data_IF_466347469452
#
_entry.id   IF_466347469452
#
_cell.length_a   1.000
_cell.length_b   1.000
_cell.length_c   1.000
_cell.angle_alpha   90.00
_cell.angle_beta   90.00
_cell.angle_gamma   90.00
#
_symmetry.space_group_name_H-M   'P 1'
#
loop_
_entity.id
_entity.type
_entity.pdbx_description
1 polymer ?
#
# COMPACT_ATOMS: atom_id res chain seq x y z
N UNK A 1 59.02 -22.07 55.99
CA UNK A 1 58.24 -21.07 56.49
C UNK A 1 57.88 -20.44 55.55
N UNK A 2 56.53 -21.03 54.86
CA UNK A 2 56.22 -19.92 53.70
C UNK A 2 54.43 -19.61 54.19
N UNK A 3 54.30 -18.12 53.77
CA UNK A 3 53.70 -17.19 53.86
C UNK A 3 52.56 -17.35 52.77
N UNK A 4 51.68 -17.58 53.01
CA UNK A 4 50.13 -17.55 52.11
C UNK A 4 49.84 -16.07 52.09
N UNK A 5 49.96 -16.02 50.87
CA UNK A 5 49.32 -14.62 50.18
C UNK A 5 47.82 -14.72 50.08
N UNK A 6 46.86 -14.46 50.71
CA UNK A 6 45.48 -13.90 50.27
C UNK A 6 45.10 -12.99 49.28
N UNK A 7 44.71 -13.28 48.09
CA UNK A 7 44.39 -12.01 47.55
C UNK A 7 42.76 -11.63 47.86
N UNK A 8 42.41 -10.78 48.39
CA UNK A 8 41.21 -10.14 48.65
C UNK A 8 40.41 -9.67 47.25
N UNK A 9 39.72 -10.44 46.89
CA UNK A 9 38.60 -9.84 45.93
C UNK A 9 37.53 -8.56 46.75
N UNK A 10 38.10 -7.50 45.71
CA UNK A 10 37.25 -6.61 46.17
C UNK A 10 35.95 -6.54 45.43
N UNK A 11 34.82 -7.14 46.17
CA UNK A 11 33.22 -6.77 45.28
C UNK A 11 33.22 -5.40 45.61
N UNK A 12 33.16 -4.59 44.18
CA UNK A 12 32.40 -3.53 43.77
C UNK A 12 31.27 -3.59 44.55
N UNK A 13 30.74 -2.85 45.55
CA UNK A 13 29.49 -2.90 45.63
C UNK A 13 28.76 -1.60 44.75
N UNK A 14 28.20 -1.95 43.80
CA UNK A 14 27.18 -0.94 42.83
C UNK A 14 26.61 -0.48 43.49
N UNK A 15 26.55 0.96 43.70
CA UNK A 15 25.16 1.61 44.27
C UNK A 15 23.52 1.01 44.26
N UNK A 16 22.83 0.96 44.72
CA UNK A 16 21.60 0.45 44.87
C UNK A 16 20.69 1.46 44.05
N UNK A 17 20.82 2.67 43.68
CA UNK A 17 20.43 3.54 42.19
C UNK A 17 20.66 3.16 41.09
N UNK A 18 22.04 2.43 40.96
CA UNK A 18 22.21 1.94 39.41
C UNK A 18 21.49 0.59 39.26
N UNK A 19 20.92 -0.35 40.03
CA UNK A 19 20.17 -1.05 39.56
C UNK A 19 18.60 -0.50 39.53
N UNK A 20 18.59 0.48 39.89
CA UNK A 20 17.10 1.06 40.05
C UNK A 20 16.74 2.13 38.51
N UNK A 21 18.15 2.58 38.09
CA UNK A 21 18.47 3.07 36.47
C UNK A 21 18.53 2.02 35.25
N UNK A 22 19.29 0.99 35.60
CA UNK A 22 19.03 0.21 35.03
C UNK A 22 17.60 -0.40 35.03
N UNK A 23 16.83 -0.68 35.85
CA UNK A 23 15.33 -1.64 35.84
C UNK A 23 14.74 -0.10 35.13
N UNK A 24 14.61 1.30 35.49
CA UNK A 24 13.60 2.19 34.60
C UNK A 24 14.39 2.65 32.82
N UNK A 25 15.71 2.25 32.74
CA UNK A 25 16.27 1.81 31.20
C UNK A 25 15.20 0.21 30.59
N UNK A 26 15.39 -0.25 31.35
CA UNK A 26 14.64 -1.53 30.61
C UNK A 26 12.80 -1.30 30.73
N UNK A 27 12.45 -0.46 31.24
CA UNK A 27 11.13 -0.03 30.96
C UNK A 27 10.89 0.97 29.57
N UNK A 28 11.87 1.20 29.52
CA UNK A 28 11.77 2.32 28.06
C UNK A 28 11.99 1.39 26.69
N UNK A 29 12.40 0.14 26.86
CA UNK A 29 12.70 -0.24 25.85
C UNK A 29 11.44 -1.10 25.37
N UNK A 30 10.58 -1.00 25.70
CA UNK A 30 9.04 -1.28 25.00
C UNK A 30 9.18 -0.98 23.57
N UNK A 31 9.86 -1.79 22.42
CA UNK A 31 8.97 -1.01 21.20
C UNK A 31 7.92 -1.66 20.93
N UNK A 32 7.18 -0.54 20.94
CA UNK A 32 5.64 -1.12 20.54
C UNK A 32 5.28 -1.34 19.05
N UNK A 33 5.73 -2.99 18.87
CA UNK A 33 5.00 -3.39 17.40
C UNK A 33 4.05 -2.99 16.97
N UNK A 34 3.68 -2.44 15.88
CA UNK A 34 1.91 -1.88 15.36
C UNK A 34 1.34 -3.11 15.22
N UNK A 35 0.34 -2.83 15.87
CA UNK A 35 -0.68 -4.35 16.30
C UNK A 35 -1.62 -4.02 14.77
N UNK A 36 -1.75 -4.89 13.97
CA UNK A 36 -3.47 -4.54 13.29
C UNK A 36 -3.98 -5.99 13.62
N UNK A 37 -5.53 -5.67 13.67
CA UNK A 37 -6.59 -6.45 13.60
C UNK A 37 -7.66 -6.17 12.54
N UNK A 38 -7.63 -6.32 11.53
CA UNK A 38 -8.46 -6.67 10.31
C UNK A 38 -10.01 -7.39 10.12
N UNK A 39 -11.33 -7.04 10.46
CA UNK A 39 -12.30 -7.72 10.70
C UNK A 39 -13.47 -7.16 8.83
N UNK A 40 -13.12 -8.18 8.30
CA UNK A 40 -13.64 -8.10 6.86
C UNK A 40 -14.59 -8.88 6.64
N UNK A 41 -15.60 -7.95 6.03
CA UNK A 41 -17.40 -8.76 5.10
C UNK A 41 -16.92 -8.50 3.64
N UNK A 42 -17.72 -9.44 3.36
CA UNK A 42 -17.76 -9.21 1.61
C UNK A 42 -19.45 -9.88 1.32
N UNK A 43 -19.53 -9.38 0.33
CA UNK A 43 -21.02 -9.55 -0.35
C UNK A 43 -21.14 -10.38 -1.73
N UNK A 44 -19.54 -10.57 -2.05
CA UNK A 44 -19.57 -11.49 -3.03
C UNK A 44 -19.35 -12.81 -2.95
N UNK A 45 -20.67 -13.56 -3.38
CA UNK A 45 -20.86 -15.13 -3.22
C UNK A 45 -19.73 -15.82 -3.87
N UNK A 46 -19.13 -15.39 -4.68
CA UNK A 46 -17.81 -15.99 -5.01
C UNK A 46 -16.19 -16.20 -4.47
N UNK A 47 -16.32 -15.18 -3.71
CA UNK A 47 -15.61 -15.37 -2.41
C UNK A 47 -15.92 -16.47 -1.61
N UNK A 48 -17.02 -16.79 -0.64
CA UNK A 48 -17.20 -17.07 0.15
C UNK A 48 -16.41 -19.16 -0.07
N UNK A 49 -16.29 -19.56 1.00
CA UNK A 49 -14.96 -20.67 0.92
C UNK A 49 -13.66 -20.70 0.53
N UNK A 50 -13.53 -19.49 -0.10
CA UNK A 50 -12.25 -19.00 -0.55
C UNK A 50 -11.22 -18.72 0.33
N UNK A 51 -9.85 -19.42 0.54
CA UNK A 51 -8.72 -18.18 0.94
C UNK A 51 -8.56 -17.22 0.78
N UNK A 52 -8.29 -16.36 1.91
CA UNK A 52 -8.00 -14.92 1.22
C UNK A 52 -6.45 -15.24 2.09
N UNK A 53 -5.49 -13.89 0.87
CA UNK A 53 -4.20 -14.07 1.92
C UNK A 53 -3.65 -12.53 1.78
N UNK A 54 -3.39 -11.92 3.63
CA UNK A 54 -2.53 -10.89 3.29
C UNK A 54 -0.88 -10.77 2.64
N UNK A 55 -0.64 -10.30 2.06
CA UNK A 55 0.72 -9.89 1.39
C UNK A 55 1.56 -8.64 1.23
N UNK A 56 2.89 -9.24 1.50
CA UNK A 56 3.41 -7.96 1.01
C UNK A 56 4.45 -8.76 -0.37
N UNK A 57 4.31 -7.47 -1.31
CA UNK A 57 5.30 -7.51 -2.56
C UNK A 57 6.37 -6.80 -2.52
N UNK A 58 7.57 -7.36 -1.44
CA UNK A 58 9.26 -7.10 -1.68
C UNK A 58 9.36 -5.83 -2.84
N UNK A 59 9.36 -6.54 -4.37
CA UNK A 59 9.48 -5.77 -5.34
C UNK A 59 8.57 -5.28 -5.99
N UNK A 60 7.68 -4.34 -5.19
CA UNK A 60 6.12 -3.57 -5.38
C UNK A 60 5.67 -4.56 -6.61
N UNK A 61 4.57 -4.10 -7.35
CA UNK A 61 3.77 -4.50 -8.00
C UNK A 61 4.28 -5.13 -9.03
N UNK A 62 5.51 -5.11 -9.48
CA UNK A 62 5.90 -5.57 -10.50
C UNK A 62 5.96 -7.34 -10.94
N UNK A 63 5.02 -7.75 -11.64
CA UNK A 63 5.27 -9.08 -12.48
C UNK A 63 5.53 -10.59 -11.65
N UNK A 64 4.63 -11.41 -12.31
CA UNK A 64 3.85 -13.07 -12.13
C UNK A 64 5.42 -14.08 -11.44
N UNK A 65 6.67 -13.39 -11.03
CA UNK A 65 7.45 -13.74 -10.61
C UNK A 65 8.15 -13.44 -9.12
N UNK A 66 8.12 -12.14 -8.96
CA UNK A 66 8.10 -11.84 -7.22
C UNK A 66 7.89 -12.58 -6.32
N UNK A 67 8.80 -13.28 -5.46
CA UNK A 67 7.99 -14.11 -3.92
C UNK A 67 7.40 -13.01 -3.43
N UNK A 68 6.52 -12.88 -3.41
CA UNK A 68 5.26 -11.99 -2.46
C UNK A 68 5.41 -12.96 -0.50
N UNK A 69 5.84 -12.50 0.04
CA UNK A 69 5.55 -12.27 1.51
C UNK A 69 4.26 -12.65 2.03
N UNK A 70 3.63 -14.05 1.82
CA UNK A 70 2.32 -14.20 2.83
C UNK A 70 2.76 -13.81 4.42
N UNK A 71 1.90 -12.61 4.73
CA UNK A 71 1.80 -12.35 6.31
C UNK A 71 0.85 -13.24 7.02
N UNK A 72 -0.25 -13.79 6.52
CA UNK A 72 -1.12 -14.23 7.34
C UNK A 72 -1.94 -14.82 6.26
N UNK A 73 -3.24 -15.48 6.54
CA UNK A 73 -4.01 -16.39 5.79
C UNK A 73 -5.25 -16.81 6.64
N UNK A 74 -6.13 -16.86 6.10
CA UNK A 74 -7.62 -17.77 6.42
C UNK A 74 -8.61 -17.69 5.70
N UNK A 75 -9.53 -18.54 5.89
CA UNK A 75 -10.83 -18.85 4.66
C UNK A 75 -11.86 -17.74 4.90
N UNK A 76 -12.52 -17.73 4.28
CA UNK A 76 -13.86 -16.99 4.00
C UNK A 76 -14.58 -17.62 4.70
N UNK A 77 -15.76 -17.26 5.65
CA UNK A 77 -16.65 -17.60 6.08
C UNK A 77 -17.88 -17.23 6.35
N UNK A 78 -19.25 -17.75 5.85
CA UNK A 78 -20.36 -16.82 5.72
C UNK A 78 -20.32 -15.18 4.99
N UNK A 79 -19.28 -15.38 4.39
CA UNK A 79 -18.86 -13.48 3.80
C UNK A 79 -17.85 -13.20 5.24
N UNK A 80 -17.24 -13.61 5.42
CA UNK A 80 -16.41 -13.16 6.81
C UNK A 80 -15.04 -13.50 6.79
N UNK A 81 -14.02 -12.75 6.95
CA UNK A 81 -12.74 -13.24 7.24
C UNK A 81 -12.09 -12.06 8.00
N UNK A 82 -11.06 -12.52 8.97
CA UNK A 82 -10.47 -11.99 10.01
C UNK A 82 -8.61 -12.00 9.48
N UNK A 83 -8.03 -11.36 10.34
CA UNK A 83 -6.25 -10.87 9.90
C UNK A 83 -5.78 -10.48 11.39
N UNK A 84 -5.20 -10.43 12.18
CA UNK A 84 -4.73 -9.90 13.18
C UNK A 84 -2.84 -10.40 13.37
N UNK A 85 -2.44 -9.28 13.74
CA UNK A 85 -0.56 -9.46 13.60
C UNK A 85 0.27 -8.36 13.78
N UNK A 86 1.30 -8.68 14.11
CA UNK A 86 2.86 -7.81 14.54
C UNK A 86 3.39 -7.30 13.52
N UNK A 87 2.96 -5.84 12.87
CA UNK A 87 4.38 -5.35 12.11
C UNK A 87 5.02 -4.47 12.29
N UNK A 88 6.81 -4.69 12.06
CA UNK A 88 7.77 -3.91 12.51
C UNK A 88 7.19 -1.62 12.19
N UNK A 89 6.63 -1.50 11.39
CA UNK A 89 6.11 -0.24 10.83
C UNK A 89 4.79 -0.59 10.19
N UNK A 90 4.09 0.85 10.14
CA UNK A 90 2.97 0.88 9.01
C UNK A 90 3.76 0.45 7.53
N UNK A 91 2.92 -0.61 7.12
CA UNK A 91 3.28 -0.35 5.60
C UNK A 91 2.06 -1.32 5.07
N UNK A 92 1.96 -0.96 3.70
CA UNK A 92 0.85 -1.19 2.76
C UNK A 92 1.09 -2.57 2.39
N UNK A 93 0.31 -3.01 2.40
CA UNK A 93 -0.25 -4.63 2.23
C UNK A 93 -1.17 -5.00 0.95
N UNK A 94 -1.35 -6.19 0.21
CA UNK A 94 -2.02 -6.06 -0.90
C UNK A 94 -3.25 -7.43 0.00
N UNK A 95 -4.67 -7.50 0.13
CA UNK A 95 -5.87 -8.84 -0.04
C UNK A 95 -5.54 -9.08 -1.12
N UNK A 96 -5.20 -10.40 -0.96
CA UNK A 96 -5.44 -11.37 -2.31
C UNK A 96 -6.71 -12.83 -1.96
N UNK A 97 -7.46 -13.45 -2.89
CA UNK A 97 -7.99 -14.43 -2.76
C UNK A 97 -7.42 -15.18 -4.00
N UNK A 98 -6.97 -16.36 -3.23
CA UNK A 98 -6.35 -17.54 -3.90
C UNK A 98 -5.20 -16.80 -5.15
N UNK A 99 -5.28 -16.37 -6.15
CA UNK A 99 -4.50 -15.59 -7.06
C UNK A 99 -4.47 -14.35 -7.34
N UNK A 100 -6.03 -14.01 -7.27
CA UNK A 100 -5.78 -12.47 -7.51
C UNK A 100 -5.87 -11.56 -6.23
N UNK A 101 -5.39 -10.35 -6.83
CA UNK A 101 -5.31 -9.17 -6.25
C UNK A 101 -6.87 -8.51 -5.77
N UNK A 102 -7.15 -8.50 -4.23
CA UNK A 102 -8.47 -7.89 -4.54
C UNK A 102 -8.50 -6.42 -3.71
N UNK A 103 -7.59 -6.08 -3.07
CA UNK A 103 -7.50 -4.95 -2.55
C UNK A 103 -6.12 -4.28 -2.05
N UNK A 104 -6.18 -2.89 -1.66
CA UNK A 104 -4.71 -2.77 -0.98
C UNK A 104 -5.32 -2.54 0.62
N UNK A 105 -4.26 -2.57 1.75
CA UNK A 105 -4.74 -2.18 2.95
C UNK A 105 -3.74 -1.39 3.60
N UNK A 106 -3.36 -0.13 4.35
CA UNK A 106 -2.51 -0.54 5.09
C UNK A 106 -2.62 -0.95 6.58
N UNK A 107 -1.59 -1.68 6.91
CA UNK A 107 -1.50 -2.37 8.47
C UNK A 107 -1.11 -1.06 8.79
N UNK A 108 -2.33 -0.36 9.93
CA UNK A 108 -2.16 0.40 11.16
C UNK A 108 -2.40 -0.03 12.24
N UNK A 109 -1.62 0.57 13.26
CA UNK A 109 -2.28 0.08 14.42
C UNK A 109 -3.66 0.26 14.71
N UNK A 110 -4.51 -0.62 15.31
CA UNK A 110 -5.92 -0.72 15.95
C UNK A 110 -6.48 -1.82 15.11
N UNK A 111 -8.12 -1.60 14.82
CA UNK A 111 -9.14 -2.18 14.14
C UNK A 111 -9.01 -1.68 12.82
N UNK A 112 -9.24 -2.34 11.77
CA UNK A 112 -9.44 -2.02 10.70
C UNK A 112 -10.90 -2.59 10.42
N UNK A 113 -11.17 -2.26 9.03
CA UNK A 113 -13.07 -2.88 8.48
C UNK A 113 -12.93 -2.71 7.56
N UNK A 114 -12.45 -4.04 6.77
CA UNK A 114 -12.66 -4.26 5.70
C UNK A 114 -13.74 -4.37 4.80
N UNK A 115 -14.83 -3.68 3.57
CA UNK A 115 -15.54 -4.44 3.15
C UNK A 115 -15.43 -4.53 1.61
N UNK A 116 -15.77 -5.65 1.31
CA UNK A 116 -15.47 -6.25 -0.32
C UNK A 116 -17.03 -6.85 -0.61
N UNK A 117 -17.38 -5.77 -1.24
CA UNK A 117 -18.67 -5.76 -2.27
C UNK A 117 -17.96 -5.58 -4.32
N UNK A 118 -19.62 -5.99 -4.41
CA UNK A 118 -19.44 -5.96 -6.24
C UNK A 118 -19.59 -4.18 -6.43
N UNK A 119 -19.87 -3.71 -6.22
CA UNK A 119 -19.90 -1.90 -6.13
C UNK A 119 -18.71 -1.10 -5.53
N UNK A 120 -18.37 -1.17 -4.39
CA UNK A 120 -16.97 -0.94 -3.62
C UNK A 120 -16.29 -1.74 -3.11
N UNK A 121 -14.62 -1.22 -2.90
CA UNK A 121 -13.88 -1.88 -1.38
C UNK A 121 -13.52 -0.74 -1.23
N UNK A 122 -13.78 -1.31 0.05
CA UNK A 122 -13.60 -0.36 0.93
C UNK A 122 -12.76 -0.76 2.43
N UNK A 123 -11.72 -0.05 2.99
CA UNK A 123 -11.03 -0.29 4.34
C UNK A 123 -11.56 1.23 4.84
N UNK A 124 -11.64 0.95 6.57
CA UNK A 124 -11.83 2.23 7.16
C UNK A 124 -11.35 1.64 8.48
N UNK A 125 -11.15 2.87 9.49
CA UNK A 125 -10.99 2.51 11.15
C UNK A 125 -9.18 3.31 11.21
N UNK A 126 -8.41 3.31 10.02
CA UNK A 126 -7.25 4.01 10.40
C UNK A 126 -7.35 5.42 9.52
N UNK A 127 -6.15 6.20 9.58
CA UNK A 127 -6.33 7.93 8.90
C UNK A 127 -5.30 7.30 7.62
N UNK A 128 -4.29 6.64 7.64
CA UNK A 128 -3.74 5.89 6.04
C UNK A 128 -5.10 5.16 5.05
N UNK A 129 -5.50 4.42 5.70
CA UNK A 129 -6.64 3.53 5.17
C UNK A 129 -7.71 4.86 4.29
N UNK A 130 -7.88 5.49 5.64
CA UNK A 130 -9.31 6.35 5.02
C UNK A 130 -8.73 7.40 4.15
N UNK A 131 -7.69 8.33 3.98
CA UNK A 131 -7.08 8.60 3.02
C UNK A 131 -7.23 7.88 1.99
N UNK A 132 -6.19 6.44 1.54
CA UNK A 132 -6.31 5.90 0.72
C UNK A 132 -7.91 5.40 0.19
N UNK A 133 -8.95 5.23 0.49
CA UNK A 133 -10.04 5.00 -0.15
C UNK A 133 -10.83 6.44 0.03
N UNK A 134 -10.46 7.46 0.16
CA UNK A 134 -10.86 8.76 -0.28
C UNK A 134 -10.34 9.16 -1.37
N UNK A 135 -9.18 8.58 -1.79
CA UNK A 135 -8.68 9.01 -2.87
C UNK A 135 -9.14 8.04 -4.20
N UNK A 136 -9.45 6.38 -3.65
CA UNK A 136 -9.30 5.44 -4.79
C UNK A 136 -11.03 5.68 -5.34
N UNK A 137 -12.07 6.50 -4.10
CA UNK A 137 -13.47 7.22 -4.45
C UNK A 137 -13.47 8.19 -5.50
N UNK A 138 -12.45 8.90 -5.50
CA UNK A 138 -12.57 10.06 -6.59
C UNK A 138 -11.85 9.16 -7.87
N UNK A 139 -10.48 8.67 -7.47
CA UNK A 139 -10.16 8.11 -9.27
C UNK A 139 -11.36 7.25 -9.58
N UNK A 140 -11.94 6.48 -8.79
CA UNK A 140 -13.38 5.66 -9.63
C UNK A 140 -13.58 6.53 -10.39
N UNK A 141 -14.74 7.49 -9.34
CA UNK A 141 -15.28 8.56 -9.86
C UNK A 141 -14.94 9.22 -11.81
N UNK A 142 -13.86 9.69 -11.60
CA UNK A 142 -12.73 10.13 -12.57
C UNK A 142 -13.01 8.76 -14.11
N UNK A 143 -12.59 7.42 -13.78
CA UNK A 143 -11.97 6.20 -14.28
C UNK A 143 -13.43 6.12 -14.85
N UNK A 144 -14.61 5.93 -13.95
CA UNK A 144 -16.15 5.82 -14.68
C UNK A 144 -16.48 6.88 -15.55
N UNK A 145 -15.99 8.38 -15.23
CA UNK A 145 -16.48 9.72 -16.38
C UNK A 145 -16.30 9.20 -17.71
N UNK A 146 -14.33 8.62 -17.58
CA UNK A 146 -13.70 8.26 -18.92
C UNK A 146 -14.31 7.13 -19.00
N UNK A 147 -14.48 5.88 -18.85
CA UNK A 147 -15.22 4.94 -19.37
C UNK A 147 -16.55 4.89 -19.99
N UNK A 148 -17.26 5.47 -19.70
CA UNK A 148 -18.47 6.22 -20.12
C UNK A 148 -18.20 6.62 -21.29
N UNK A 149 -17.03 8.10 -21.48
CA UNK A 149 -17.06 8.68 -22.93
C UNK A 149 -16.71 7.79 -23.70
N UNK A 150 -15.44 6.98 -23.36
CA UNK A 150 -15.00 5.82 -24.63
C UNK A 150 -16.32 4.75 -24.75
N UNK A 151 -17.65 4.49 -24.27
CA UNK A 151 -18.70 3.82 -25.02
C UNK A 151 -19.11 4.58 -25.52
N UNK A 152 -19.20 6.19 -25.53
CA UNK A 152 -19.95 6.63 -26.06
C UNK A 152 -19.06 7.00 -27.67
N UNK A 153 -17.81 7.16 -27.54
CA UNK A 153 -17.08 7.13 -28.99
C UNK A 153 -17.48 5.56 -29.77
N UNK A 154 -17.37 4.43 -28.85
CA UNK A 154 -17.56 3.06 -29.65
C UNK A 154 -19.02 3.16 -30.52
N UNK A 155 -19.81 3.83 -29.38
CA UNK A 155 -21.97 3.85 -29.95
C UNK A 155 -21.63 4.72 -31.17
N UNK A 156 -20.90 5.76 -31.13
CA UNK A 156 -20.45 7.22 -32.41
C UNK A 156 -19.97 5.95 -33.38
N UNK A 157 -18.93 5.14 -33.69
CA UNK A 157 -17.93 4.85 -34.25
C UNK A 157 -19.12 3.62 -35.22
N UNK A 158 -20.00 2.48 -33.86
CA UNK A 158 -20.41 1.65 -34.82
C UNK A 158 -21.73 2.47 -35.37
N UNK A 159 -22.51 3.87 -35.17
CA UNK A 159 -23.06 4.34 -35.87
C UNK A 159 -23.14 4.77 -37.09
N UNK A 160 -21.51 4.54 -37.62
CA UNK A 160 -21.00 4.96 -38.92
C UNK A 160 -20.34 6.88 -38.53
N UNK A 161 -19.98 7.15 -37.35
CA UNK A 161 -19.80 8.84 -37.55
C UNK A 161 -18.03 8.59 -37.63
N UNK A 162 -17.66 9.56 -37.96
CA UNK A 162 -16.29 9.74 -39.05
C UNK A 162 -15.59 10.30 -37.25
N UNK A 163 -14.22 10.05 -37.30
CA UNK A 163 -13.31 10.36 -36.44
C UNK A 163 -13.37 11.72 -35.83
N UNK A 164 -13.67 12.44 -36.76
CA UNK A 164 -13.43 14.04 -36.49
C UNK A 164 -15.30 14.17 -36.12
N UNK A 165 -16.12 13.99 -36.04
CA UNK A 165 -17.44 13.85 -35.19
C UNK A 165 -16.96 13.31 -34.10
N UNK A 166 -16.21 12.21 -33.54
CA UNK A 166 -16.12 11.71 -32.35
C UNK A 166 -15.43 12.35 -31.69
N UNK A 167 -14.10 13.05 -32.35
CA UNK A 167 -13.41 14.27 -31.09
C UNK A 167 -14.19 15.24 -30.68
N UNK A 168 -14.87 15.80 -31.68
CA UNK A 168 -15.49 17.14 -31.49
C UNK A 168 -16.50 16.77 -30.26
N UNK A 169 -17.56 15.73 -30.55
CA UNK A 169 -18.43 15.51 -29.64
C UNK A 169 -17.79 14.64 -28.37
N UNK A 170 -16.47 13.97 -27.76
CA UNK A 170 -15.91 13.47 -26.95
C UNK A 170 -14.58 13.98 -26.26
N UNK A 171 -13.82 14.38 -27.12
CA UNK A 171 -12.55 14.33 -27.23
C UNK A 171 -12.04 15.04 -25.95
N UNK A 172 -12.37 16.38 -26.76
CA UNK A 172 -12.05 17.99 -25.13
C UNK A 172 -12.17 17.12 -23.85
N UNK A 173 -13.32 16.83 -23.47
CA UNK A 173 -13.63 16.02 -22.24
C UNK A 173 -13.09 15.22 -21.94
N UNK A 174 -13.02 13.84 -22.51
CA UNK A 174 -11.78 12.99 -22.68
C UNK A 174 -10.25 13.38 -22.42
N UNK A 175 -10.10 14.24 -22.65
CA UNK A 175 -8.35 14.28 -22.41
C UNK A 175 -8.68 15.44 -21.17
N UNK A 176 -9.51 15.83 -20.64
CA UNK A 176 -9.86 17.34 -19.82
C UNK A 176 -9.90 16.01 -18.20
N UNK A 177 -10.75 14.69 -18.64
CA UNK A 177 -11.25 14.15 -17.26
C UNK A 177 -9.32 13.58 -17.05
N UNK A 178 -8.67 12.63 -18.42
CA UNK A 178 -7.45 12.43 -18.40
C UNK A 178 -6.42 13.12 -17.22
N UNK A 179 -6.07 14.11 -17.70
CA UNK A 179 -5.68 14.98 -17.37
C UNK A 179 -5.94 15.47 -15.55
N UNK A 180 -7.15 15.39 -15.05
CA UNK A 180 -7.72 15.14 -14.23
C UNK A 180 -7.10 14.25 -13.28
N UNK A 181 -7.11 12.82 -13.98
CA UNK A 181 -7.27 11.67 -13.20
C UNK A 181 -5.57 11.75 -13.15
N UNK A 182 -4.84 12.03 -13.74
CA UNK A 182 -3.52 12.27 -13.65
C UNK A 182 -2.57 12.84 -12.64
N UNK A 183 -3.68 13.95 -12.46
CA UNK A 183 -3.01 15.23 -11.66
C UNK A 183 -3.40 14.64 -10.40
N UNK A 184 -4.58 13.69 -10.30
CA UNK A 184 -5.19 13.20 -8.85
C UNK A 184 -3.81 12.29 -8.61
N UNK A 185 -3.43 11.41 -9.00
CA UNK A 185 -2.42 10.49 -8.70
C UNK A 185 -0.82 10.85 -8.63
N UNK A 186 -0.73 12.27 -9.85
CA UNK A 186 0.59 12.76 -8.92
C UNK A 186 0.75 13.21 -7.49
N UNK A 187 -0.74 14.13 -7.64
CA UNK A 187 -0.90 14.97 -6.07
C UNK A 187 -1.29 14.21 -4.88
N UNK A 188 -1.83 13.23 -5.29
CA UNK A 188 -1.72 12.01 -3.82
C UNK A 188 -0.18 11.34 -3.52
N UNK A 189 0.51 11.09 -4.80
CA UNK A 189 1.75 10.68 -4.43
C UNK A 189 2.52 11.51 -3.81
N UNK A 190 2.96 12.86 -4.35
CA UNK A 190 3.26 13.95 -3.93
C UNK A 190 3.17 13.96 -2.22
N UNK A 191 1.85 14.62 -2.32
CA UNK A 191 1.29 14.63 -0.85
C UNK A 191 1.60 13.89 0.42
N UNK A 192 2.20 12.38 -0.06
CA UNK A 192 2.44 11.18 0.79
C UNK A 192 3.96 10.39 0.28
N UNK A 193 4.35 11.57 0.35
CA UNK A 193 6.08 10.90 0.19
C UNK A 193 6.75 10.01 1.36
N UNK A 194 6.22 10.74 2.28
CA UNK A 194 6.97 10.56 3.75
C UNK A 194 6.21 9.45 4.67
N UNK A 195 5.40 8.85 3.93
CA UNK A 195 4.52 7.56 4.55
C UNK A 195 4.61 6.53 3.49
N UNK A 196 3.37 5.17 3.61
CA UNK A 196 3.97 4.27 3.10
C UNK A 196 2.63 4.29 1.99
N UNK A 197 1.48 5.41 1.67
CA UNK A 197 0.98 5.77 0.72
C UNK A 197 1.50 5.90 -0.79
N UNK A 198 2.69 7.17 -0.15
CA UNK A 198 3.36 7.42 -1.29
C UNK A 198 4.10 6.39 -2.41
N UNK A 199 5.25 5.53 -1.39
CA UNK A 199 5.48 4.15 -2.32
C UNK A 199 4.51 3.43 -3.05
N UNK A 200 3.49 3.28 -2.36
CA UNK A 200 2.83 2.49 -2.19
C UNK A 200 1.89 2.53 -3.69
N UNK A 201 1.63 3.99 -3.74
CA UNK A 201 0.12 4.02 -5.38
C UNK A 201 1.46 4.64 -6.07
N UNK A 202 2.13 4.87 -5.75
CA UNK A 202 3.13 5.15 -6.84
C UNK A 202 3.48 3.46 -7.91
N UNK A 203 3.74 2.43 -6.69
CA UNK A 203 3.70 1.24 -7.30
C UNK A 203 2.45 0.49 -7.50
N UNK A 204 1.52 0.87 -7.31
CA UNK A 204 -0.36 0.79 -8.20
C UNK A 204 -0.38 1.17 -9.24
N UNK A 205 0.85 2.76 -9.13
CA UNK A 205 0.61 3.47 -10.86
C UNK A 205 0.95 3.06 -11.86
N UNK A 206 2.75 1.96 -11.14
CA UNK A 206 3.63 1.84 -12.20
C UNK A 206 2.94 0.48 -12.53
N UNK A 207 2.25 -0.80 -11.71
CA UNK A 207 1.88 -1.64 -12.52
C UNK A 207 0.86 -2.23 -13.20
N UNK A 208 0.24 -0.85 -14.00
CA UNK A 208 -0.39 -1.06 -15.11
C UNK A 208 -0.03 -1.16 -16.49
N UNK A 209 1.41 -0.75 -15.86
CA UNK A 209 2.43 -1.25 -17.44
C UNK A 209 3.13 -2.63 -17.27
N UNK A 210 2.78 -3.05 -18.94
CA UNK A 210 3.04 -4.32 -18.35
C UNK A 210 5.09 -5.32 -19.10
N UNK A 211 5.68 -3.54 -17.91
CA UNK A 211 7.05 -3.65 -18.12
C UNK A 211 7.38 -2.00 -17.55
N UNK A 212 8.68 -1.57 -16.96
CA UNK A 212 8.69 -0.34 -16.03
C UNK A 212 9.46 0.68 -17.37
N UNK A 213 8.26 1.80 -17.44
CA UNK A 213 8.75 3.07 -18.41
C UNK A 213 8.67 4.01 -17.24
N UNK A 214 9.59 5.30 -18.15
CA UNK A 214 9.59 6.45 -17.78
C UNK A 214 8.27 7.23 -18.29
N UNK A 215 7.07 7.29 -17.63
CA UNK A 215 5.71 7.98 -18.44
C UNK A 215 5.89 9.66 -17.96
N UNK A 216 5.52 11.21 -18.63
CA UNK A 216 5.22 12.12 -18.08
C UNK A 216 4.74 12.33 -16.80
N UNK A 217 3.92 11.54 -16.33
CA UNK A 217 3.49 11.48 -15.00
C UNK A 217 4.04 10.88 -13.19
N UNK A 218 5.17 9.77 -14.50
CA UNK A 218 6.17 9.17 -13.22
C UNK A 218 7.44 10.25 -13.06
N UNK A 219 7.60 10.68 -13.99
CA UNK A 219 8.69 12.24 -14.52
C UNK A 219 7.99 12.89 -13.70
N UNK A 220 7.30 14.07 -13.47
CA UNK A 220 6.51 14.63 -12.56
C UNK A 220 6.77 14.50 -11.14
N UNK A 221 5.91 13.15 -10.66
CA UNK A 221 6.90 12.66 -9.51
C UNK A 221 8.03 12.72 -8.69
N UNK A 222 8.82 12.04 -9.84
CA UNK A 222 10.20 11.72 -9.34
C UNK A 222 10.76 12.80 -9.72
N UNK A 223 10.90 13.95 -10.51
CA UNK A 223 11.29 15.37 -10.41
C UNK A 223 11.34 15.92 -8.75
N UNK A 224 10.04 15.61 -8.14
CA UNK A 224 10.02 16.32 -6.73
C UNK A 224 10.23 15.40 -5.86
N UNK A 225 10.45 14.35 -5.80
CA UNK A 225 10.54 13.60 -4.70
C UNK A 225 12.21 13.62 -3.85
N UNK A 226 11.54 13.74 -2.71
CA UNK A 226 12.65 13.99 -1.87
C UNK A 226 13.54 12.33 -1.68
N UNK A 227 14.87 12.13 -1.18
CA UNK A 227 15.64 11.32 -0.81
C UNK A 227 15.45 10.37 -1.03
N UNK A 228 14.54 10.38 0.28
CA UNK A 228 13.79 9.15 1.25
C UNK A 228 12.59 8.21 0.26
N UNK A 229 12.23 8.65 -0.38
CA UNK A 229 10.84 8.21 -1.46
C UNK A 229 11.30 7.51 -2.22
N UNK A 230 12.69 8.11 -3.18
CA UNK A 230 13.76 8.01 -4.26
C UNK A 230 14.48 6.60 -3.77
N UNK A 231 14.98 6.79 -2.06
CA UNK A 231 15.40 5.35 -1.52
C UNK A 231 14.73 4.38 -1.08
N UNK A 232 13.16 4.34 -1.42
CA UNK A 232 12.67 3.46 -0.94
C UNK A 232 12.94 1.91 -2.24
N UNK A 233 13.18 0.78 -0.83
CA UNK A 233 13.44 -0.15 -2.05
C UNK A 233 12.71 -0.54 -3.73
N UNK A 234 11.36 -0.48 -3.25
CA UNK A 234 10.56 -0.38 -4.32
C UNK A 234 10.52 0.29 -5.46
N UNK A 235 10.73 1.64 -5.44
CA UNK A 235 10.50 3.14 -6.55
C UNK A 235 11.83 2.85 -6.68
N UNK A 236 13.20 2.39 -6.48
CA UNK A 236 14.40 2.50 -6.63
C UNK A 236 14.57 1.49 -7.64
N UNK A 237 13.93 0.17 -7.28
CA UNK A 237 13.97 -0.81 -8.46
C UNK A 237 13.44 -0.46 -9.55
N UNK A 238 11.96 -0.13 -9.22
CA UNK A 238 11.24 0.33 -10.72
C UNK A 238 12.17 1.28 -11.55
N UNK A 239 12.45 2.22 -11.34
CA UNK A 239 13.41 3.91 -11.76
C UNK A 239 14.36 2.82 -12.29
N UNK A 240 15.30 2.22 -11.69
CA UNK A 240 16.50 1.30 -12.27
C UNK A 240 15.86 0.64 -13.61
N UNK A 241 15.14 -0.20 -13.58
CA UNK A 241 14.31 -0.82 -14.73
C UNK A 241 14.22 -0.22 -15.67
N UNK A 242 13.49 1.05 -15.16
CA UNK A 242 12.50 2.18 -16.51
C UNK A 242 13.39 2.93 -17.25
N UNK A 243 14.85 3.15 -16.27
CA UNK A 243 16.01 4.11 -17.31
C UNK A 243 17.05 2.99 -18.15
N UNK A 244 16.80 1.71 -18.14
CA UNK A 244 17.54 0.73 -19.18
C UNK A 244 16.66 0.34 -20.57
#
# INVERSE_FOLDING_TARGET
>A
MYICRQKATSYLSMPKYFYLLLSLVSLLLTSCAEQYNIDGKSSVSSLDGRMMYLRLTPDGFATVQTSTVCLDSCRMEHGRFSFDGDVDSVMMALLYSEGDCVMPVVLENGKLSVQVDNVEQRVSGGPLNDKLYKFFREKNRLDNEIWELHRKSMRMMYAGATPDDIDKAVGRHLAKLNRQSEDLDVQFVTENYDNPLGPGVFMLMCSQYPSPVMTTQITRIVQAAPLEFLSNPFVKNYLQQARK
#
